data_IF_594183722221
#
_entry.id   IF_594183722221
#
_cell.length_a   1.000
_cell.length_b   1.000
_cell.length_c   1.000
_cell.angle_alpha   90.00
_cell.angle_beta   90.00
_cell.angle_gamma   90.00
#
_symmetry.space_group_name_H-M   'P 1'
#
loop_
_entity.id
_entity.type
_entity.pdbx_description
1 polymer ?
#
# COMPACT_ATOMS: atom_id res chain seq x y z
N UNK A 1 33.40 -4.22 -15.72
CA UNK A 1 33.25 -2.69 -15.10
C UNK A 1 31.92 -2.95 -14.99
N UNK A 2 30.91 -2.80 -14.08
CA UNK A 2 31.37 -1.88 -12.58
C UNK A 2 30.39 -2.77 -12.03
N UNK A 3 31.02 -3.49 -10.29
CA UNK A 3 30.69 -3.59 -9.30
C UNK A 3 29.19 -3.04 -9.03
N UNK A 4 28.06 -4.19 -9.11
CA UNK A 4 26.53 -3.52 -8.02
C UNK A 4 26.50 -4.46 -6.98
N UNK A 5 27.13 -3.55 -6.20
CA UNK A 5 27.55 -3.72 -4.43
C UNK A 5 26.15 -4.91 -4.18
N UNK A 6 26.53 -5.76 -3.86
CA UNK A 6 26.25 -6.78 -2.79
C UNK A 6 25.44 -6.28 -1.86
N UNK A 7 24.16 -5.61 -1.97
CA UNK A 7 23.33 -5.07 -0.75
C UNK A 7 22.67 -6.64 -0.58
N UNK A 8 23.26 -6.99 0.33
CA UNK A 8 22.62 -8.67 1.00
C UNK A 8 20.94 -8.62 0.69
N UNK A 9 20.46 -9.59 0.31
CA UNK A 9 19.30 -9.91 -0.80
C UNK A 9 18.31 -9.43 0.94
N UNK A 10 17.63 -8.19 0.57
CA UNK A 10 16.54 -7.68 1.37
C UNK A 10 15.54 -8.57 1.65
N UNK A 11 14.94 -9.26 0.51
CA UNK A 11 13.67 -9.90 0.71
C UNK A 11 14.35 -11.38 0.99
N UNK A 12 15.84 -11.62 1.52
CA UNK A 12 15.83 -12.96 1.75
C UNK A 12 15.08 -13.36 3.48
N UNK A 13 14.55 -12.43 3.89
CA UNK A 13 13.21 -12.94 5.41
C UNK A 13 12.19 -13.11 4.66
N UNK A 14 11.38 -12.52 3.73
CA UNK A 14 10.36 -13.00 2.99
C UNK A 14 10.58 -14.14 2.40
N UNK A 15 11.70 -14.30 1.56
CA UNK A 15 11.74 -16.00 0.84
C UNK A 15 11.63 -16.99 1.99
N UNK A 16 12.43 -17.00 3.12
CA UNK A 16 12.40 -17.80 4.16
C UNK A 16 11.01 -18.14 4.66
N UNK A 17 10.18 -17.13 4.61
CA UNK A 17 9.18 -17.23 5.72
C UNK A 17 7.75 -17.72 4.69
N UNK A 18 8.32 -18.07 3.00
CA UNK A 18 7.49 -18.46 2.18
C UNK A 18 7.46 -19.74 1.90
N UNK A 19 6.16 -20.35 1.31
CA UNK A 19 6.38 -21.67 0.25
C UNK A 19 5.39 -21.38 -0.68
N UNK A 20 6.29 -20.95 -2.09
CA UNK A 20 5.92 -20.38 -3.08
C UNK A 20 5.41 -21.58 -4.30
N UNK A 21 5.47 -22.50 -3.75
CA UNK A 21 4.52 -23.96 -4.06
C UNK A 21 2.95 -24.54 -3.33
N UNK A 22 2.98 -23.06 -2.66
CA UNK A 22 1.58 -23.43 -2.07
C UNK A 22 0.95 -22.10 -1.51
N UNK A 23 1.52 -21.05 -1.77
CA UNK A 23 1.16 -19.24 -1.53
C UNK A 23 0.97 -18.96 -2.84
N UNK A 24 -0.46 -18.27 -3.34
CA UNK A 24 -0.75 -17.49 -4.80
C UNK A 24 0.20 -16.12 -4.48
N UNK A 25 0.90 -15.77 -3.21
CA UNK A 25 2.02 -14.90 -2.97
C UNK A 25 2.86 -14.42 -4.17
N UNK A 26 3.20 -13.51 -4.54
CA UNK A 26 4.44 -13.04 -6.05
C UNK A 26 5.83 -13.80 -5.09
N UNK A 27 6.59 -14.52 -5.02
CA UNK A 27 8.14 -14.15 -5.01
C UNK A 27 8.97 -13.68 -5.62
N UNK A 28 8.65 -12.45 -6.47
CA UNK A 28 9.48 -11.58 -6.57
C UNK A 28 11.04 -11.19 -6.66
N UNK A 29 11.65 -10.16 -7.11
CA UNK A 29 12.97 -9.99 -6.70
C UNK A 29 12.73 -8.46 -6.19
N UNK A 30 13.97 -7.86 -5.53
CA UNK A 30 14.64 -6.27 -5.43
C UNK A 30 14.66 -5.84 -6.60
N UNK A 31 13.87 -4.45 -7.15
CA UNK A 31 14.25 -3.87 -8.32
C UNK A 31 14.76 -2.89 -8.06
N UNK A 32 15.23 -1.85 -9.05
CA UNK A 32 15.75 -0.44 -9.24
C UNK A 32 14.32 0.71 -8.72
N UNK A 33 14.92 1.83 -8.10
CA UNK A 33 14.23 2.48 -7.78
C UNK A 33 13.36 2.77 -9.24
N UNK A 34 11.85 3.15 -8.55
CA UNK A 34 11.07 3.51 -9.64
C UNK A 34 10.86 5.61 -9.62
N UNK A 35 10.34 5.75 -10.92
CA UNK A 35 10.49 7.27 -11.31
C UNK A 35 9.60 8.46 -9.77
N UNK A 36 8.65 7.27 -9.44
CA UNK A 36 7.94 8.00 -7.96
C UNK A 36 7.50 6.64 -7.43
N UNK A 37 8.15 6.80 -5.71
CA UNK A 37 7.47 5.69 -5.09
C UNK A 37 6.67 5.88 -4.62
N UNK A 38 5.50 4.35 -4.79
CA UNK A 38 4.67 3.74 -4.02
C UNK A 38 4.18 3.39 -3.00
N UNK A 39 3.19 3.51 -1.94
CA UNK A 39 2.86 2.92 -1.34
C UNK A 39 1.40 1.83 -1.50
N UNK A 40 1.36 1.18 -0.60
CA UNK A 40 0.17 0.24 -0.15
C UNK A 40 -0.22 0.23 0.96
N UNK A 41 -1.29 0.11 1.35
CA UNK A 41 -2.15 -0.24 2.63
C UNK A 41 -3.09 -1.51 2.38
N UNK A 42 -2.33 -2.50 2.69
CA UNK A 42 -3.37 -3.75 2.60
C UNK A 42 -4.30 -4.12 4.31
N UNK A 43 -5.67 -4.25 4.34
CA UNK A 43 -5.74 -5.32 5.85
C UNK A 43 -5.96 -6.43 5.33
N UNK A 44 -5.29 -7.07 6.44
CA UNK A 44 -5.36 -8.45 6.82
C UNK A 44 -5.93 -9.16 7.89
N UNK A 45 -6.81 -9.96 7.48
CA UNK A 45 -7.66 -10.99 8.71
C UNK A 45 -6.42 -12.09 8.76
N UNK A 46 -5.70 -11.84 9.61
CA UNK A 46 -5.12 -13.18 9.93
C UNK A 46 -5.01 -13.27 11.53
N UNK A 47 -4.12 -13.77 11.82
CA UNK A 47 -4.62 -14.41 14.09
C UNK A 47 -4.90 -13.05 14.56
N UNK A 48 -4.81 -12.05 13.93
CA UNK A 48 -5.13 -10.61 14.56
C UNK A 48 -5.53 -9.94 13.25
N UNK A 49 -6.68 -8.83 13.17
CA UNK A 49 -6.94 -8.17 12.38
C UNK A 49 -6.01 -6.75 12.12
N UNK A 50 -5.60 -6.53 11.35
CA UNK A 50 -4.11 -5.25 10.86
C UNK A 50 -4.23 -4.54 9.48
N UNK A 51 -3.48 -3.86 9.52
CA UNK A 51 -3.10 -3.03 8.61
C UNK A 51 -1.43 -3.27 7.80
N UNK A 52 -1.74 -3.54 6.87
CA UNK A 52 0.06 -3.58 6.73
C UNK A 52 -0.27 -2.14 5.80
N UNK A 53 0.92 -1.68 6.26
CA UNK A 53 1.28 -0.32 5.88
C UNK A 53 2.63 -0.49 4.69
N UNK A 54 3.15 0.02 3.70
CA UNK A 54 4.01 -0.75 2.96
C UNK A 54 4.34 0.81 2.12
N UNK A 55 5.77 1.11 1.65
CA UNK A 55 6.51 1.67 1.40
C UNK A 55 7.52 1.31 0.52
N UNK A 56 7.77 1.93 -0.58
CA UNK A 56 8.96 1.52 -1.55
C UNK A 56 9.93 1.78 -1.44
N UNK A 57 10.72 1.62 -1.40
CA UNK A 57 12.09 1.96 -0.27
C UNK A 57 12.95 0.98 -1.03
N UNK A 58 14.42 1.85 -1.52
CA UNK A 58 15.60 0.95 -2.13
C UNK A 58 15.08 -0.50 -3.09
N UNK A 59 14.24 -0.25 -3.88
CA UNK A 59 13.46 -1.38 -4.59
C UNK A 59 12.63 -2.68 -3.67
N UNK A 60 12.57 -2.79 -2.44
CA UNK A 60 11.54 -3.51 -1.93
C UNK A 60 10.24 -2.60 -1.47
N UNK A 61 8.97 -2.98 -0.80
CA UNK A 61 8.08 -2.82 -0.16
C UNK A 61 8.64 -3.43 1.40
N UNK A 62 9.32 -1.58 2.14
CA UNK A 62 9.64 -1.37 3.55
C UNK A 62 8.23 -1.53 4.10
N UNK A 63 7.89 -2.37 5.46
CA UNK A 63 6.77 -2.66 5.66
C UNK A 63 6.55 -2.84 7.48
N UNK A 64 5.17 -2.32 7.64
CA UNK A 64 4.78 -2.27 9.29
C UNK A 64 3.26 -2.49 9.57
N UNK A 65 2.89 -3.68 10.38
CA UNK A 65 1.97 -3.66 10.77
C UNK A 65 1.33 -3.09 12.03
N UNK A 66 0.25 -2.28 11.25
CA UNK A 66 -0.56 -1.66 11.71
C UNK A 66 -1.92 -2.39 12.28
N UNK A 67 -1.92 -2.10 13.96
CA UNK A 67 -2.86 -2.83 14.17
C UNK A 67 -4.37 -1.86 14.34
N UNK A 68 -4.31 -0.90 14.63
CA UNK A 68 -5.43 0.02 14.42
C UNK A 68 -5.91 0.24 13.08
N UNK A 69 -4.62 0.50 12.15
CA UNK A 69 -4.88 0.84 11.31
C UNK A 69 -4.04 2.37 11.04
N UNK A 70 -4.13 3.03 10.02
CA UNK A 70 -3.65 4.55 9.66
C UNK A 70 -5.12 5.32 9.74
N UNK A 71 -4.77 6.65 10.53
CA UNK A 71 -5.76 7.91 10.83
C UNK A 71 -5.42 9.12 10.21
N UNK A 72 -6.03 9.27 9.82
CA UNK A 72 -6.24 10.98 9.56
C UNK A 72 -6.29 11.91 10.23
N UNK A 73 -6.63 12.04 11.48
CA UNK A 73 -6.21 12.54 13.03
C UNK A 73 -4.90 12.74 13.31
N UNK A 74 -4.08 14.02 13.25
CA UNK A 74 -3.05 14.20 14.12
C UNK A 74 -2.67 14.22 15.32
N UNK A 75 -4.23 13.89 16.48
CA UNK A 75 -4.16 13.37 17.67
C UNK A 75 -4.06 11.62 17.92
N UNK A 76 -4.24 11.08 16.84
CA UNK A 76 -3.81 9.73 16.80
C UNK A 76 -2.67 9.26 16.72
N UNK A 77 -2.05 8.11 17.78
CA UNK A 77 -0.52 7.69 17.99
C UNK A 77 -1.06 6.51 17.44
N UNK A 78 -0.30 5.52 16.10
CA UNK A 78 -0.81 4.40 15.76
C UNK A 78 0.36 3.78 15.66
N UNK A 79 0.13 2.67 16.35
CA UNK A 79 1.33 1.15 16.61
C UNK A 79 1.98 0.90 15.35
N UNK A 80 2.76 0.79 15.01
CA UNK A 80 3.38 0.34 13.67
C UNK A 80 4.28 -0.48 14.18
N UNK A 81 4.29 -1.78 13.61
CA UNK A 81 5.46 -3.30 14.10
C UNK A 81 6.03 -3.49 12.73
N UNK A 82 7.38 -3.40 12.43
CA UNK A 82 8.11 -3.33 11.37
C UNK A 82 7.83 -5.34 11.48
N UNK A 83 7.68 -5.42 9.47
CA UNK A 83 7.93 -6.37 9.39
C UNK A 83 8.35 -6.81 8.42
N UNK A 84 8.70 -8.44 7.46
CA UNK A 84 9.70 -8.50 6.50
C UNK A 84 9.47 -7.62 5.38
N UNK A 85 10.62 -7.13 4.69
CA UNK A 85 10.49 -6.63 3.67
C UNK A 85 9.67 -7.28 2.37
N UNK A 86 9.01 -6.30 1.76
CA UNK A 86 8.10 -7.62 0.38
C UNK A 86 8.31 -7.03 -1.02
N UNK A 87 8.45 -8.18 -1.78
CA UNK A 87 8.85 -7.75 -3.25
C UNK A 87 7.75 -6.52 -3.77
N UNK A 88 8.15 -5.71 -4.94
CA UNK A 88 7.02 -4.57 -5.35
C UNK A 88 6.04 -5.11 -5.89
N UNK A 89 5.88 -6.36 -6.50
CA UNK A 89 4.74 -6.82 -6.83
C UNK A 89 3.77 -7.37 -5.90
N UNK A 90 4.13 -7.74 -4.44
CA UNK A 90 3.32 -7.91 -3.53
C UNK A 90 2.17 -6.84 -3.27
N UNK A 91 2.48 -5.22 -3.55
CA UNK A 91 1.84 -4.75 -3.54
C UNK A 91 0.19 -4.48 -4.07
N UNK A 92 0.61 -5.49 -5.31
CA UNK A 92 -1.12 -6.13 -5.85
C UNK A 92 -1.26 -7.19 -5.27
N UNK A 93 -1.07 -7.64 -4.30
CA UNK A 93 -1.76 -9.23 -4.03
C UNK A 93 -2.82 -8.88 -2.91
N UNK A 94 -3.94 -9.48 -3.71
CA UNK A 94 -4.89 -9.42 -3.05
C UNK A 94 -5.46 -11.26 -2.97
N UNK A 95 -5.90 -12.02 -2.21
CA UNK A 95 -6.29 -13.25 -1.98
C UNK A 95 -6.25 -13.98 -0.63
N UNK A 96 -6.47 -15.47 -0.53
CA UNK A 96 -6.30 -15.95 0.85
C UNK A 96 -4.75 -16.74 0.80
N UNK A 97 -3.83 -15.78 1.96
CA UNK A 97 -2.84 -16.77 2.52
C UNK A 97 -3.44 -18.39 3.03
N UNK A 98 -2.67 -19.13 2.51
CA UNK A 98 -3.44 -20.56 2.95
C UNK A 98 -3.09 -20.74 4.25
N UNK A 99 -3.99 -21.33 4.67
CA UNK A 99 -3.81 -22.04 5.82
C UNK A 99 -2.46 -22.62 6.54
N UNK A 100 -1.91 -22.37 7.74
CA UNK A 100 -0.79 -23.25 8.02
C UNK A 100 0.73 -22.48 7.49
N UNK A 101 0.32 -21.37 6.11
CA UNK A 101 1.23 -20.10 6.55
C UNK A 101 1.38 -19.27 6.86
N UNK A 102 2.82 -18.39 7.11
CA UNK A 102 3.20 -17.14 7.48
C UNK A 102 2.16 -16.21 7.27
N UNK A 103 0.87 -15.62 7.81
CA UNK A 103 0.18 -14.82 7.72
C UNK A 103 -0.95 -15.77 7.02
N UNK A 104 -1.50 -16.54 7.58
CA UNK A 104 -2.62 -16.76 7.01
C UNK A 104 -4.26 -16.00 7.51
N UNK A 105 -4.79 -15.93 6.04
CA UNK A 105 -5.94 -15.33 5.92
C UNK A 105 -6.30 -14.45 5.29
N UNK A 106 -7.82 -13.80 4.59
CA UNK A 106 -7.38 -13.20 3.90
C UNK A 106 -7.13 -11.71 3.49
N UNK A 107 -6.80 -11.01 2.43
CA UNK A 107 -5.79 -10.17 2.34
C UNK A 107 -6.65 -9.34 1.03
N UNK A 108 -7.08 -8.09 1.51
CA UNK A 108 -7.31 -6.73 0.20
C UNK A 108 -6.33 -5.59 0.13
N UNK A 109 -6.23 -4.95 -0.61
CA UNK A 109 -5.30 -3.63 -0.81
C UNK A 109 -6.61 -2.31 -0.46
N UNK A 110 -6.37 -2.45 0.36
CA UNK A 110 -7.34 -1.32 1.05
C UNK A 110 -7.21 0.18 0.52
N UNK A 111 -5.89 0.76 0.69
CA UNK A 111 -5.43 2.08 -0.05
C UNK A 111 -3.96 1.37 -1.62
N UNK A 112 -4.09 2.27 -2.01
CA UNK A 112 -2.63 2.62 -2.77
C UNK A 112 -2.32 4.01 -3.43
N UNK A 113 -1.67 4.52 -4.22
CA UNK A 113 -0.97 5.39 -4.59
C UNK A 113 0.81 5.42 -4.39
N UNK A 114 1.19 6.71 -4.67
CA UNK A 114 2.07 7.15 -4.43
C UNK A 114 2.34 7.77 -3.72
N UNK A 115 3.50 8.40 -3.13
CA UNK A 115 4.01 9.30 -2.14
C UNK A 115 5.37 9.66 -1.95
N UNK A 116 5.30 11.15 -1.13
CA UNK A 116 6.67 12.43 -1.91
C UNK A 116 7.62 12.19 -0.31
N UNK A 117 8.75 11.61 0.03
CA UNK A 117 9.89 12.29 0.69
C UNK A 117 8.83 13.61 1.44
N UNK A 118 9.08 13.89 2.58
CA UNK A 118 9.28 15.40 3.10
C UNK A 118 10.37 15.71 4.17
N UNK A 119 11.42 16.39 3.66
CA UNK A 119 12.63 17.10 4.58
C UNK A 119 13.54 17.10 3.10
N UNK A 120 13.70 17.41 1.93
CA UNK A 120 14.59 17.36 1.30
C UNK A 120 15.20 15.94 0.66
N UNK A 121 15.87 15.66 0.11
CA UNK A 121 16.52 15.11 -0.36
C UNK A 121 16.17 13.72 -0.97
N UNK A 122 16.54 13.00 -2.12
CA UNK A 122 15.91 11.70 -3.10
C UNK A 122 15.76 10.55 -1.93
N UNK A 123 15.45 9.90 -3.14
CA UNK A 123 14.95 8.07 -2.27
C UNK A 123 16.29 7.62 -1.57
N UNK A 124 17.03 8.05 -1.83
CA UNK A 124 18.30 7.82 -0.44
C UNK A 124 18.33 7.93 0.39
N UNK A 125 18.11 9.52 0.91
CA UNK A 125 18.32 10.48 1.84
C UNK A 125 16.54 9.64 2.63
N UNK A 126 15.81 9.47 2.08
CA UNK A 126 14.37 8.71 3.15
C UNK A 126 14.54 7.51 3.04
N UNK A 127 15.61 6.54 2.69
CA UNK A 127 16.12 5.59 3.06
C UNK A 127 16.46 5.56 4.18
N UNK A 128 17.82 6.39 4.25
CA UNK A 128 18.30 6.96 5.65
C UNK A 128 17.92 7.23 6.49
N UNK A 129 16.73 7.98 6.72
CA UNK A 129 15.94 8.85 7.43
C UNK A 129 15.08 7.96 7.92
N UNK A 130 14.88 6.68 7.38
CA UNK A 130 14.12 5.26 7.80
C UNK A 130 15.31 4.56 8.90
N UNK A 131 16.37 4.28 8.44
CA UNK A 131 17.30 3.98 9.41
C UNK A 131 17.80 4.65 10.30
N UNK A 132 17.64 5.73 10.50
CA UNK A 132 17.83 7.16 11.71
C UNK A 132 17.07 6.95 12.34
N UNK A 133 15.71 6.12 12.11
CA UNK A 133 14.11 5.95 13.13
C UNK A 133 13.19 7.30 12.49
N UNK A 134 13.44 8.26 11.92
CA UNK A 134 12.71 8.91 11.72
C UNK A 134 12.41 9.67 9.91
N UNK A 135 11.05 9.35 9.17
CA UNK A 135 10.71 9.71 8.31
C UNK A 135 9.24 10.50 8.40
N UNK A 136 9.77 11.51 7.53
CA UNK A 136 8.36 12.19 6.91
C UNK A 136 8.13 12.28 5.89
N UNK A 137 6.48 12.10 5.22
CA UNK A 137 6.42 11.65 3.35
C UNK A 137 5.00 12.35 3.33
N UNK A 138 4.42 12.59 2.22
CA UNK A 138 3.23 13.04 1.99
C UNK A 138 2.70 11.83 0.93
N UNK A 139 1.60 11.27 1.81
CA UNK A 139 0.51 10.35 0.68
C UNK A 139 -0.22 10.93 -0.67
N UNK A 140 -0.29 10.64 -1.53
CA UNK A 140 -1.39 10.78 -2.29
C UNK A 140 -2.00 9.06 -3.18
N UNK A 141 -2.98 8.74 -1.87
CA UNK A 141 -3.40 7.98 -2.19
C UNK A 141 -5.21 8.03 -2.27
N UNK A 142 -5.39 6.97 -2.67
CA UNK A 142 -7.29 7.21 -3.36
C UNK A 142 -7.67 7.04 -1.97
N UNK A 143 -7.66 6.88 -0.74
CA UNK A 143 -8.24 7.06 0.84
C UNK A 143 -7.74 8.09 1.40
N UNK A 144 -6.37 7.58 1.71
CA UNK A 144 -4.64 8.57 2.46
C UNK A 144 -4.32 9.86 1.53
N UNK A 145 -4.63 11.01 2.37
CA UNK A 145 -4.07 12.02 1.46
C UNK A 145 -3.38 13.03 2.24
N UNK A 146 -2.19 13.42 2.27
CA UNK A 146 -1.29 14.76 3.37
C UNK A 146 -0.45 13.84 3.74
N UNK A 147 0.32 14.46 4.40
CA UNK A 147 1.82 14.22 5.75
C UNK A 147 1.06 13.64 6.48
N UNK A 148 2.36 12.84 6.70
CA UNK A 148 3.01 11.69 8.01
C UNK A 148 4.01 11.59 8.16
N UNK A 149 3.96 11.12 9.36
CA UNK A 149 5.43 10.36 9.99
C UNK A 149 5.32 9.30 10.55
N UNK A 150 6.73 8.41 10.24
CA UNK A 150 6.80 7.49 11.31
C UNK A 150 8.39 7.74 11.91
N UNK A 151 7.91 7.67 13.31
CA UNK A 151 9.11 7.61 14.21
C UNK A 151 9.19 6.54 15.47
N UNK A 152 10.26 5.79 14.92
CA UNK A 152 10.83 4.71 15.70
C UNK A 152 11.05 5.09 17.49
N UNK A 153 10.59 4.77 18.42
CA UNK A 153 10.58 4.66 19.73
C UNK A 153 11.02 3.90 20.71
N UNK A 154 11.49 2.33 19.70
CA UNK A 154 11.79 1.54 20.02
C UNK A 154 13.07 1.01 19.28
N UNK A 155 13.69 0.11 19.20
CA UNK A 155 14.79 -0.24 18.37
C UNK A 155 15.10 -1.52 18.43
N UNK A 156 14.49 -2.49 19.60
CA UNK A 156 14.55 -3.97 20.10
C UNK A 156 16.41 -3.94 20.02
N UNK A 157 17.53 -3.31 20.58
CA UNK A 157 18.86 -3.75 20.81
C UNK A 157 18.86 -4.63 22.09
N UNK A 158 17.92 -3.94 22.92
CA UNK A 158 17.38 -4.72 24.17
C UNK A 158 16.96 -6.34 24.07
N UNK A 159 16.89 -6.48 23.02
CA UNK A 159 15.92 -7.87 22.71
C UNK A 159 14.06 -8.08 22.65
N UNK A 160 14.26 -6.56 22.88
CA UNK A 160 12.62 -6.26 22.63
C UNK A 160 11.98 -6.11 21.19
N UNK A 161 10.77 -6.50 20.84
CA UNK A 161 11.04 -5.86 19.99
C UNK A 161 10.64 -4.66 19.44
N UNK A 162 10.95 -4.46 17.99
CA UNK A 162 11.20 -2.93 17.18
C UNK A 162 9.78 -2.31 17.09
N UNK A 163 9.79 -1.56 17.62
CA UNK A 163 8.48 -0.13 17.61
C UNK A 163 8.45 0.93 17.18
N UNK A 164 7.59 1.41 15.72
CA UNK A 164 6.92 2.73 15.68
C UNK A 164 5.42 3.44 16.06
N UNK A 165 5.75 4.49 15.74
CA UNK A 165 4.79 5.32 15.93
C UNK A 165 4.39 5.98 14.13
N UNK A 166 3.46 5.48 13.44
CA UNK A 166 2.61 6.20 12.27
C UNK A 166 1.80 7.31 13.14
N UNK A 167 1.72 8.45 12.71
CA UNK A 167 1.28 10.07 12.99
C UNK A 167 0.86 10.93 11.58
N UNK A 168 -0.12 11.42 11.63
CA UNK A 168 -0.72 12.24 10.83
C UNK A 168 -0.07 13.27 11.25
N UNK A 169 0.38 14.11 9.99
CA UNK A 169 0.99 15.58 10.22
C UNK A 169 -0.51 16.73 10.02
N UNK A 170 -0.31 17.76 10.94
CA UNK A 170 -1.47 19.05 10.77
C UNK A 170 -1.18 19.70 9.55
N UNK A 171 -2.02 19.92 9.23
CA UNK A 171 -2.15 20.42 7.06
C UNK A 171 -3.81 20.33 6.89
N UNK A 172 -3.66 20.51 5.40
CA UNK A 172 -4.72 20.63 4.68
C UNK A 172 -5.56 19.05 4.54
N UNK A 173 -6.92 18.81 4.75
CA UNK A 173 -7.18 17.57 4.95
C UNK A 173 -7.22 16.91 6.13
N UNK A 174 -6.37 17.49 7.47
CA UNK A 174 -6.44 16.68 8.82
C UNK A 174 -7.80 17.01 8.84
N UNK A 175 -8.41 16.50 10.34
CA UNK A 175 -9.39 16.76 11.09
C UNK A 175 -9.29 15.75 12.31
N UNK A 176 -9.74 16.34 13.46
CA UNK A 176 -9.82 16.07 14.79
C UNK A 176 -10.80 15.26 15.30
N UNK A 177 -11.96 15.26 13.81
CA UNK A 177 -13.00 15.07 14.08
C UNK A 177 -13.55 14.48 12.90
N UNK A 178 -12.22 14.17 12.05
CA UNK A 178 -12.04 13.25 10.61
C UNK A 178 -12.26 11.75 10.97
N UNK A 179 -13.15 11.05 10.09
CA UNK A 179 -13.69 9.71 10.32
C UNK A 179 -12.55 8.75 10.65
N UNK A 180 -12.56 8.16 11.69
CA UNK A 180 -11.52 7.01 12.67
C UNK A 180 -11.14 5.78 11.36
N UNK A 181 -9.80 5.25 11.10
CA UNK A 181 -9.98 4.11 10.41
C UNK A 181 -11.21 3.16 10.01
N UNK A 182 -11.79 3.30 9.16
CA UNK A 182 -12.98 2.49 8.57
C UNK A 182 -12.96 0.96 9.32
N UNK A 183 -14.06 0.13 9.86
CA UNK A 183 -14.14 -0.86 10.30
C UNK A 183 -13.59 -1.85 9.11
N UNK A 184 -12.56 -2.38 9.24
CA UNK A 184 -11.70 -3.66 8.40
C UNK A 184 -12.53 -4.71 8.08
N UNK A 185 -13.99 -4.97 8.66
CA UNK A 185 -14.34 -5.84 7.95
C UNK A 185 -15.52 -5.38 6.98
N UNK A 186 -15.99 -3.76 6.82
CA UNK A 186 -16.75 -3.65 6.16
C UNK A 186 -15.86 -2.67 4.85
N UNK A 187 -14.72 -2.25 4.96
CA UNK A 187 -13.72 -1.70 4.06
C UNK A 187 -13.71 -2.78 2.66
N UNK A 188 -13.99 -1.62 1.59
CA UNK A 188 -13.67 -2.23 0.56
C UNK A 188 -12.30 -2.53 -0.34
N UNK A 189 -11.82 -3.33 -1.09
CA UNK A 189 -10.91 -3.01 -1.66
C UNK A 189 -10.78 -1.87 -2.89
N UNK A 190 -9.59 -0.91 -2.86
CA UNK A 190 -8.82 0.12 -3.91
C UNK A 190 -9.41 -0.36 -5.21
N UNK A 191 -8.49 -1.70 -5.37
CA UNK A 191 -8.70 -2.34 -6.74
C UNK A 191 -9.76 -2.74 -6.84
N UNK A 192 -10.19 -3.94 -6.44
CA UNK A 192 -11.60 -4.44 -7.37
C UNK A 192 -12.89 -4.11 -6.41
N UNK A 193 -13.03 -3.63 -5.40
CA UNK A 193 -14.30 -2.93 -4.38
C UNK A 193 -14.89 -4.01 -4.02
N UNK A 194 -14.10 -5.05 -3.49
CA UNK A 194 -14.26 -6.19 -2.67
C UNK A 194 -14.13 -6.35 -1.14
N UNK A 195 -14.62 -6.98 -0.04
CA UNK A 195 -14.83 -6.89 1.18
C UNK A 195 -13.50 -7.96 1.37
N UNK A 196 -12.66 -8.44 2.46
CA UNK A 196 -12.26 -9.41 3.40
C UNK A 196 -13.16 -10.88 2.65
N UNK A 197 -14.56 -10.59 2.99
CA UNK A 197 -15.52 -11.71 3.16
C UNK A 197 -16.15 -11.99 1.70
N UNK A 198 -15.50 -11.21 0.79
CA UNK A 198 -15.38 -11.48 -0.39
C UNK A 198 -14.60 -12.37 -1.10
N UNK A 199 -13.30 -12.04 -0.79
CA UNK A 199 -11.76 -12.57 -1.11
C UNK A 199 -11.60 -13.94 -0.29
N UNK A 200 -12.19 -13.86 0.80
CA UNK A 200 -12.11 -14.82 1.67
C UNK A 200 -12.95 -16.34 1.30
N UNK A 201 -14.72 -15.76 0.36
CA UNK A 201 -15.47 -16.71 -0.30
C UNK A 201 -14.90 -16.95 -1.69
N UNK A 202 -14.14 -16.52 -2.43
CA UNK A 202 -13.45 -16.87 -3.90
C UNK A 202 -14.39 -16.05 -4.86
N UNK A 203 -15.53 -15.07 -4.22
CA UNK A 203 -15.91 -13.93 -5.24
C UNK A 203 -15.16 -13.47 -6.47
N UNK A 204 -15.90 -13.60 -7.22
CA UNK A 204 -15.49 -12.61 -8.72
C UNK A 204 -15.05 -11.22 -8.73
N UNK A 205 -14.16 -10.78 -9.15
CA UNK A 205 -14.37 -9.32 -9.16
C UNK A 205 -15.59 -8.41 -10.19
N UNK A 206 -16.11 -7.43 -9.38
CA UNK A 206 -17.02 -6.53 -10.27
C UNK A 206 -16.22 -5.56 -11.09
N UNK A 207 -16.20 -5.63 -12.37
CA UNK A 207 -15.86 -4.71 -13.69
C UNK A 207 -16.55 -3.57 -13.49
N UNK A 208 -15.75 -2.59 -12.69
CA UNK A 208 -16.12 -1.45 -12.60
C UNK A 208 -15.93 -0.64 -14.04
N UNK A 209 -16.94 -0.16 -14.25
CA UNK A 209 -17.79 0.75 -15.82
C UNK A 209 -16.25 1.32 -15.94
N UNK A 210 -15.44 1.14 -16.74
CA UNK A 210 -14.86 2.00 -17.89
C UNK A 210 -15.38 3.79 -17.58
N UNK A 211 -14.72 4.51 -17.30
CA UNK A 211 -15.28 5.85 -17.21
C UNK A 211 -14.70 6.56 -18.87
N UNK A 212 -14.75 5.63 -19.70
CA UNK A 212 -14.12 6.11 -20.94
C UNK A 212 -14.77 7.30 -21.87
N UNK A 213 -14.21 8.44 -21.64
CA UNK A 213 -14.54 9.48 -22.58
C UNK A 213 -15.39 10.07 -23.00
N UNK A 214 -16.32 10.60 -23.53
CA UNK A 214 -17.41 10.56 -23.99
C UNK A 214 -16.50 11.39 -25.65
N UNK A 215 -17.13 10.12 -26.69
CA UNK A 215 -17.04 10.67 -28.07
C UNK A 215 -18.06 11.69 -28.43
N UNK A 216 -18.03 13.17 -28.88
CA UNK A 216 -18.78 13.30 -29.88
C UNK A 216 -19.33 12.93 -30.75
N UNK A 217 -20.47 12.35 -31.17
CA UNK A 217 -20.72 11.80 -32.26
C UNK A 217 -21.16 13.41 -32.92
N UNK A 218 -20.83 13.71 -33.81
CA UNK A 218 -21.47 14.56 -34.68
C UNK A 218 -22.18 14.58 -35.86
N UNK A 219 -22.82 13.74 -36.39
CA UNK A 219 -23.90 13.74 -37.12
C UNK A 219 -24.00 14.47 -38.45
N UNK A 220 -23.08 14.12 -39.75
CA UNK A 220 -23.18 14.73 -40.82
C UNK A 220 -24.26 14.11 -41.41
N UNK A 221 -25.13 15.31 -41.76
CA UNK A 221 -26.98 15.20 -41.81
C UNK A 221 -26.50 15.44 -43.96
N UNK A 222 -26.45 14.11 -44.44
CA UNK A 222 -26.61 14.63 -45.81
C UNK A 222 -27.68 14.90 -46.68
N UNK A 223 -27.68 15.75 -47.54
CA UNK A 223 -29.34 16.15 -47.97
C UNK A 223 -29.41 14.68 -49.31
N UNK A 224 -30.95 15.39 -49.66
CA UNK A 224 -31.62 15.12 -50.77
C UNK A 224 -33.09 15.07 -51.09
N UNK A 225 -33.54 15.55 -52.13
CA UNK A 225 -35.10 15.88 -52.93
C UNK A 225 -35.95 16.52 -52.52
N UNK A 226 -36.23 17.58 -52.89
CA UNK A 226 -37.56 17.42 -53.56
C UNK A 226 -37.33 18.37 -54.94
N UNK A 227 -38.21 17.65 -55.97
CA UNK A 227 -38.12 18.05 -57.63
C UNK A 227 -39.36 19.10 -58.08
N UNK A 228 -38.92 19.72 -59.23
CA UNK A 228 -39.64 20.68 -59.65
C UNK A 228 -40.99 20.09 -60.17
N UNK A 229 -42.44 20.71 -60.98
CA UNK A 229 -42.06 21.44 -62.07
C UNK A 229 -41.90 23.31 -61.59
#
# INVERSE_FOLDING_TARGET
MEDRGNDGDRLARYHRKRRFDTTDEPRGESAGPGAEPSFVIQIHDARRMHFDFRLEVDGVLRSWAVPRGPSTDPGDRRLAVPTEDHPLEYREYEGVIASGEYGAGPVIVWDQGTYRPLGGGGAADFSAALDRGHASFRLDGRKLRGAYALTRFRDGRDGSAEAWLLVRKTGPGSSRSGPATPDPRRARSARTGRTLSQVARGTPERSMPDHGSGRVHRSEGNDHARRRP
#
